data_IF_030041550298
#
_entry.id   IF_030041550298
#
_cell.length_a   1.000
_cell.length_b   1.000
_cell.length_c   1.000
_cell.angle_alpha   90.00
_cell.angle_beta   90.00
_cell.angle_gamma   90.00
#
_symmetry.space_group_name_H-M   'P 1'
#
loop_
_entity.id
_entity.type
_entity.pdbx_description
1 polymer ?
#
# COMPACT_ATOMS: atom_id res chain seq x y z
N UNK A 1 -19.36 9.58 -5.52
CA UNK A 1 -18.46 8.77 -5.76
C UNK A 1 -19.04 7.37 -5.86
N UNK A 2 -18.62 6.13 -6.66
CA UNK A 2 -19.44 4.98 -6.88
C UNK A 2 -19.10 3.99 -6.06
N UNK A 3 -19.67 2.89 -6.07
CA UNK A 3 -19.40 2.06 -5.04
C UNK A 3 -18.44 0.99 -6.08
N UNK A 4 -17.30 0.32 -5.14
CA UNK A 4 -16.44 -0.53 -5.85
C UNK A 4 -17.05 -2.03 -6.36
N UNK A 5 -16.52 -2.13 -7.41
CA UNK A 5 -16.69 -3.23 -8.08
C UNK A 5 -15.48 -4.04 -8.31
N UNK A 6 -15.67 -5.21 -6.94
CA UNK A 6 -15.05 -6.29 -6.87
C UNK A 6 -14.45 -6.62 -7.49
N UNK A 7 -14.76 -7.63 -9.01
CA UNK A 7 -14.61 -7.99 -10.03
C UNK A 7 -13.74 -7.21 -11.28
N UNK A 8 -14.49 -6.21 -11.38
CA UNK A 8 -13.39 -5.29 -12.10
C UNK A 8 -12.32 -4.56 -11.43
N UNK A 9 -12.39 -4.80 -10.14
CA UNK A 9 -10.99 -4.02 -9.28
C UNK A 9 -10.43 -5.10 -9.09
N UNK A 10 -10.21 -6.59 -8.85
CA UNK A 10 -9.54 -7.89 -9.33
C UNK A 10 -9.08 -8.43 -10.58
N UNK A 11 -9.50 -7.74 -11.76
CA UNK A 11 -8.97 -8.58 -12.85
C UNK A 11 -8.59 -7.18 -13.86
N UNK A 12 -9.66 -5.82 -14.20
CA UNK A 12 -9.11 -4.99 -14.86
C UNK A 12 -7.49 -4.64 -14.71
N UNK A 13 -7.11 -4.30 -13.24
CA UNK A 13 -5.49 -3.76 -12.88
C UNK A 13 -4.80 -4.97 -13.98
N UNK A 14 -4.61 -6.06 -14.08
CA UNK A 14 -4.24 -6.99 -14.81
C UNK A 14 -4.75 -7.09 -16.37
N UNK A 15 -5.33 -6.53 -16.60
CA UNK A 15 -6.06 -6.19 -18.07
C UNK A 15 -4.99 -4.58 -18.64
N UNK A 16 -5.20 -4.04 -17.63
CA UNK A 16 -4.04 -2.43 -17.61
C UNK A 16 -2.81 -3.39 -17.93
N UNK A 17 -1.91 -3.91 -16.96
CA UNK A 17 -0.97 -4.27 -16.84
C UNK A 17 -0.46 -5.11 -17.78
N UNK A 18 -1.17 -5.53 -19.21
CA UNK A 18 -0.65 -6.55 -20.42
C UNK A 18 -0.94 -5.58 -21.45
N UNK A 19 -1.49 -4.37 -21.14
CA UNK A 19 -1.33 -2.97 -22.37
C UNK A 19 -0.17 -2.46 -22.14
N UNK A 20 0.29 -1.96 -20.67
CA UNK A 20 1.29 -1.04 -20.48
C UNK A 20 2.19 -1.92 -19.17
N UNK A 21 3.30 -2.47 -19.43
CA UNK A 21 4.16 -3.21 -18.73
C UNK A 21 4.61 -2.09 -17.59
N UNK A 22 4.65 -1.25 -18.04
CA UNK A 22 5.27 -0.35 -17.08
C UNK A 22 4.73 0.30 -15.55
N UNK A 23 3.32 -0.37 -15.40
CA UNK A 23 2.33 -0.36 -14.37
C UNK A 23 2.96 -1.18 -13.84
N UNK A 24 3.85 -2.62 -13.92
CA UNK A 24 4.72 -3.36 -13.13
C UNK A 24 5.51 -2.59 -12.34
N UNK A 25 6.69 -2.13 -13.00
CA UNK A 25 7.79 -1.47 -12.26
C UNK A 25 7.42 -1.32 -11.26
N UNK A 26 6.61 -0.29 -10.13
CA UNK A 26 7.02 -0.17 -9.05
C UNK A 26 6.46 -0.86 -8.47
N UNK A 27 5.46 -1.83 -8.36
CA UNK A 27 5.18 -3.00 -7.26
C UNK A 27 6.45 -4.24 -7.47
N UNK A 28 6.96 -4.60 -8.72
CA UNK A 28 7.81 -5.39 -8.59
C UNK A 28 9.39 -4.78 -7.87
N UNK A 29 9.70 -3.20 -8.32
CA UNK A 29 11.09 -2.40 -7.29
C UNK A 29 10.63 -3.09 -5.73
N UNK A 30 9.26 -3.03 -5.52
CA UNK A 30 8.69 -2.94 -3.98
C UNK A 30 9.21 -4.24 -3.92
N UNK A 31 8.46 -5.21 -4.78
CA UNK A 31 8.70 -6.96 -4.33
C UNK A 31 10.14 -7.51 -4.21
N UNK A 32 10.94 -6.82 -4.67
CA UNK A 32 12.42 -7.29 -5.16
C UNK A 32 13.41 -6.60 -3.83
N UNK A 33 12.70 -5.72 -3.54
CA UNK A 33 13.24 -4.77 -2.20
C UNK A 33 12.66 -5.21 -0.99
N UNK A 34 11.88 -5.67 -0.99
CA UNK A 34 11.10 -6.67 0.40
C UNK A 34 11.75 -8.05 0.28
N UNK A 35 12.09 -8.72 -0.75
CA UNK A 35 12.53 -10.02 -0.63
C UNK A 35 13.72 -10.13 -0.11
N UNK A 36 15.09 -8.64 -0.74
CA UNK A 36 16.14 -8.65 -0.49
C UNK A 36 16.17 -8.41 1.07
N UNK A 37 15.31 -7.51 1.52
CA UNK A 37 15.36 -6.96 2.99
C UNK A 37 15.01 -8.31 3.74
N UNK A 38 13.73 -9.38 3.01
CA UNK A 38 13.88 -10.11 4.06
C UNK A 38 14.99 -11.38 4.34
N UNK A 39 15.28 -11.38 3.40
CA UNK A 39 16.82 -12.22 3.51
C UNK A 39 18.00 -12.19 4.13
N UNK A 40 18.09 -10.17 3.71
CA UNK A 40 19.06 -9.89 4.90
C UNK A 40 18.38 -9.99 6.01
N UNK A 41 17.78 -9.75 6.47
CA UNK A 41 16.69 -9.88 7.93
C UNK A 41 17.34 -11.12 8.47
N UNK A 42 16.36 -12.08 7.86
CA UNK A 42 16.44 -13.68 7.87
C UNK A 42 18.11 -13.44 8.20
N UNK A 43 19.30 -13.32 7.54
CA UNK A 43 20.44 -13.63 7.66
C UNK A 43 20.71 -12.80 8.82
N UNK A 44 20.39 -11.38 9.34
CA UNK A 44 21.28 -10.94 10.74
C UNK A 44 20.26 -11.96 11.64
N UNK A 45 18.88 -12.15 11.52
CA UNK A 45 18.17 -12.33 12.94
C UNK A 45 18.30 -13.84 12.92
N UNK A 46 18.53 -15.21 12.16
CA UNK A 46 18.80 -16.28 12.43
C UNK A 46 20.40 -16.28 12.54
N UNK A 47 21.02 -15.73 12.82
CA UNK A 47 22.81 -15.90 12.47
C UNK A 47 23.09 -15.60 14.20
N UNK A 48 22.36 -15.24 14.85
CA UNK A 48 22.53 -15.15 16.47
C UNK A 48 21.58 -15.18 17.38
N UNK A 49 21.34 -16.87 17.76
CA UNK A 49 21.00 -17.61 19.08
C UNK A 49 21.88 -16.99 19.90
N UNK A 50 22.76 -15.72 19.52
CA UNK A 50 23.54 -15.75 21.02
C UNK A 50 23.91 -14.37 20.97
N UNK A 51 23.51 -13.13 20.58
CA UNK A 51 23.90 -11.68 20.87
C UNK A 51 22.34 -11.16 21.55
N UNK A 52 22.39 -11.13 23.16
CA UNK A 52 20.99 -11.50 24.08
C UNK A 52 19.84 -10.87 23.58
N UNK A 53 18.82 -11.09 23.99
CA UNK A 53 17.66 -10.89 24.96
C UNK A 53 17.05 -9.29 24.68
N UNK A 54 17.65 -8.61 23.98
CA UNK A 54 17.50 -6.97 23.77
C UNK A 54 18.03 -6.01 22.41
N UNK A 55 18.28 -7.31 21.65
CA UNK A 55 19.19 -6.93 19.96
C UNK A 55 17.63 -6.84 19.21
N UNK A 56 15.85 -6.67 19.19
CA UNK A 56 15.56 -6.06 20.09
C UNK A 56 14.14 -6.10 19.59
N UNK A 57 13.26 -6.10 20.22
CA UNK A 57 11.80 -5.93 19.54
C UNK A 57 11.68 -4.86 18.47
N UNK A 58 12.61 -3.90 19.38
CA UNK A 58 12.80 -2.73 18.49
C UNK A 58 13.34 -2.75 17.02
N UNK A 59 14.08 -3.66 16.75
CA UNK A 59 14.68 -3.62 15.43
C UNK A 59 13.70 -4.33 14.42
N UNK A 60 12.75 -5.08 15.15
CA UNK A 60 12.08 -5.68 13.91
C UNK A 60 10.75 -4.74 13.93
N UNK A 61 10.56 -4.17 14.69
CA UNK A 61 9.25 -3.08 14.72
C UNK A 61 9.86 -1.99 13.50
N UNK A 62 11.00 -1.53 13.85
CA UNK A 62 11.52 -0.66 12.83
C UNK A 62 11.84 -0.65 11.48
N UNK A 63 11.94 -1.91 11.22
CA UNK A 63 11.93 -2.84 9.81
C UNK A 63 10.84 -3.35 9.39
N UNK A 64 9.94 -3.20 9.84
CA UNK A 64 8.24 -3.26 9.53
C UNK A 64 8.05 -1.93 9.14
N UNK A 65 8.09 -1.12 9.95
CA UNK A 65 8.28 0.78 10.00
C UNK A 65 8.41 0.99 8.70
N UNK A 66 9.51 1.00 8.03
CA UNK A 66 10.14 1.04 6.54
C UNK A 66 9.78 0.33 5.73
N UNK A 67 9.52 -0.91 6.11
CA UNK A 67 9.03 -1.36 5.02
C UNK A 67 7.21 -1.10 4.55
N UNK A 68 6.50 -0.73 5.77
CA UNK A 68 5.19 0.20 5.10
C UNK A 68 5.65 2.12 4.77
N UNK A 69 6.49 2.24 4.87
CA UNK A 69 6.87 3.70 3.74
C UNK A 69 6.77 3.36 2.98
N UNK A 70 7.78 1.68 2.22
CA UNK A 70 8.45 2.01 1.32
C UNK A 70 7.11 1.59 0.36
N UNK A 71 6.35 0.58 0.96
CA UNK A 71 4.70 0.10 0.46
C UNK A 71 3.47 1.00 0.32
N UNK A 72 3.62 2.10 1.29
CA UNK A 72 2.85 3.41 0.78
C UNK A 72 3.66 4.44 -0.60
N UNK A 73 4.77 4.83 -0.79
CA UNK A 73 5.61 5.11 -1.32
C UNK A 73 5.18 4.60 -2.95
N UNK A 74 5.31 3.02 -2.92
CA UNK A 74 4.84 2.24 -4.29
C UNK A 74 3.35 2.79 -4.45
N UNK A 75 2.40 2.80 -3.29
CA UNK A 75 1.30 2.76 -3.38
C UNK A 75 0.72 4.07 -4.15
N UNK A 76 1.67 5.35 -3.93
CA UNK A 76 1.55 6.87 -4.09
C UNK A 76 1.68 6.69 -5.65
N UNK A 77 2.90 6.27 -5.58
CA UNK A 77 3.34 6.30 -7.30
C UNK A 77 2.36 5.63 -8.18
N UNK A 78 2.49 4.17 -7.71
CA UNK A 78 0.95 3.59 -8.68
C UNK A 78 -0.26 3.95 -9.25
N UNK A 79 -0.84 4.87 -7.72
CA UNK A 79 -2.18 5.28 -8.02
C UNK A 79 -2.15 6.44 -9.34
N UNK A 80 -0.92 7.37 -8.98
CA UNK A 80 -0.34 8.44 -10.28
C UNK A 80 -0.65 7.91 -11.45
N UNK A 81 -0.23 6.80 -11.52
CA UNK A 81 0.01 6.19 -13.05
C UNK A 81 -1.39 5.46 -13.11
N UNK A 82 -1.95 4.36 -12.31
CA UNK A 82 -3.98 4.72 -12.78
C UNK A 82 -4.36 5.76 -12.94
N UNK A 83 -4.04 7.14 -12.49
CA UNK A 83 -5.25 8.14 -12.45
C UNK A 83 -4.42 8.86 -13.95
N UNK A 84 -3.07 8.38 -14.28
CA UNK A 84 -3.34 8.40 -15.91
C UNK A 84 -3.83 8.15 -16.76
N UNK A 85 -3.98 6.93 -16.68
CA UNK A 85 -4.45 5.13 -17.13
C UNK A 85 -5.66 5.28 -17.64
N UNK A 86 -6.73 6.22 -16.69
CA UNK A 86 -7.66 5.84 -16.43
C UNK A 86 -8.27 7.43 -17.01
N UNK A 87 -7.98 8.22 -16.87
CA UNK A 87 -8.13 9.93 -17.81
C UNK A 87 -7.25 9.60 -19.25
N UNK A 88 -7.08 8.49 -19.79
CA UNK A 88 -6.53 8.66 -21.02
C UNK A 88 -5.14 9.52 -21.68
N UNK A 89 -4.40 9.81 -20.20
CA UNK A 89 -3.12 10.19 -20.46
C UNK A 89 -2.20 9.62 -20.66
N UNK A 90 -0.96 9.72 -21.59
CA UNK A 90 0.15 9.00 -21.50
C UNK A 90 0.72 8.81 -20.25
N UNK A 91 0.67 7.63 -19.65
CA UNK A 91 1.32 7.41 -19.04
C UNK A 91 3.11 7.08 -19.02
N UNK A 92 3.88 7.66 -18.07
CA UNK A 92 5.32 7.76 -18.09
C UNK A 92 6.30 7.81 -16.43
N UNK A 93 6.12 6.70 -16.54
CA UNK A 93 7.28 6.40 -14.74
C UNK A 93 7.96 7.49 -14.49
N UNK A 94 8.56 8.28 -15.25
CA UNK A 94 9.17 9.59 -14.83
C UNK A 94 8.28 10.84 -14.73
N UNK A 95 7.08 10.61 -14.96
CA UNK A 95 6.24 11.75 -14.85
C UNK A 95 5.25 11.87 -13.90
N UNK A 96 4.89 10.23 -13.95
CA UNK A 96 4.38 9.85 -12.50
C UNK A 96 5.22 9.68 -11.27
N UNK A 97 6.83 9.56 -11.49
CA UNK A 97 7.42 9.85 -10.16
C UNK A 97 7.42 11.27 -9.94
N UNK A 98 7.89 12.05 -10.83
CA UNK A 98 7.80 13.43 -10.63
C UNK A 98 6.62 14.13 -9.96
N UNK A 99 5.23 13.48 -10.14
CA UNK A 99 3.88 14.58 -9.90
C UNK A 99 3.98 13.66 -8.32
N UNK A 100 4.34 13.14 -7.86
CA UNK A 100 4.67 12.39 -6.78
C UNK A 100 5.54 13.25 -5.68
N UNK A 101 6.67 13.11 -6.13
CA UNK A 101 7.96 13.68 -5.88
C UNK A 101 7.93 15.47 -4.99
N UNK A 102 7.31 15.74 -6.18
CA UNK A 102 6.18 17.53 -5.74
C UNK A 102 5.73 17.50 -4.09
N UNK A 103 5.46 16.37 -3.96
CA UNK A 103 4.49 15.90 -2.73
C UNK A 103 5.28 15.22 -1.77
N UNK A 104 6.51 14.97 -2.04
CA UNK A 104 7.11 13.79 -1.34
C UNK A 104 7.21 13.53 -0.15
N UNK A 105 7.18 14.75 0.50
CA UNK A 105 7.64 15.44 2.40
C UNK A 105 5.72 15.25 2.68
N UNK A 106 4.77 15.41 1.76
CA UNK A 106 3.72 14.85 2.80
C UNK A 106 3.17 13.34 2.49
N UNK A 107 3.50 13.36 1.24
CA UNK A 107 3.43 11.27 1.57
C UNK A 107 3.60 10.38 2.55
N UNK A 108 5.72 11.02 2.35
CA UNK A 108 6.37 10.49 3.76
C UNK A 108 6.00 10.37 4.95
N UNK A 109 5.36 11.64 5.49
CA UNK A 109 4.29 11.92 6.74
C UNK A 109 2.96 11.04 6.72
N UNK A 110 2.42 11.66 5.52
CA UNK A 110 1.09 10.72 5.85
C UNK A 110 1.65 8.77 6.03
N UNK A 111 2.54 8.32 5.04
CA UNK A 111 3.07 7.16 5.29
C UNK A 111 3.31 6.83 6.49
N UNK A 112 4.04 7.54 7.08
CA UNK A 112 4.40 7.45 8.55
C UNK A 112 3.51 7.55 9.67
N UNK A 113 2.61 8.58 9.45
CA UNK A 113 1.21 8.56 10.50
C UNK A 113 0.54 7.45 10.43
N UNK A 114 0.25 6.83 9.05
CA UNK A 114 -0.68 5.58 8.68
C UNK A 114 -0.17 3.93 9.34
N UNK A 115 1.10 4.56 9.27
CA UNK A 115 1.57 2.95 9.35
C UNK A 115 1.87 3.01 10.80
N UNK A 116 2.53 3.92 11.49
CA UNK A 116 2.39 4.00 13.36
C UNK A 116 0.86 3.72 13.71
N UNK A 117 -0.06 4.28 13.20
CA UNK A 117 -1.64 3.95 13.84
C UNK A 117 -1.78 2.41 13.67
N UNK A 118 -1.42 2.20 12.62
CA UNK A 118 -2.07 0.68 11.71
C UNK A 118 -1.11 -0.31 12.84
N UNK A 119 -0.49 -0.47 12.81
CA UNK A 119 0.86 -1.01 13.98
C UNK A 119 0.04 -0.94 15.31
N UNK A 120 -0.04 0.11 15.85
CA UNK A 120 -1.01 0.10 17.39
C UNK A 120 -2.44 -0.26 16.95
N UNK A 121 -2.79 -0.52 16.55
CA UNK A 121 -3.97 -0.94 15.82
C UNK A 121 -4.10 -2.58 16.13
N UNK A 122 -2.97 -3.10 14.98
CA UNK A 122 -2.18 -4.54 15.27
C UNK A 122 -1.63 -4.68 16.51
N UNK A 123 -0.90 -3.90 17.45
CA UNK A 123 -0.53 -4.28 18.63
C UNK A 123 -1.54 -4.72 19.81
N UNK A 124 -2.43 -3.57 19.55
CA UNK A 124 -3.80 -3.24 20.84
C UNK A 124 -4.68 -4.83 20.27
N UNK A 125 -4.99 -5.02 19.04
CA UNK A 125 -5.82 -6.22 18.72
C UNK A 125 -5.57 -6.34 17.07
N UNK A 126 -5.70 -7.69 17.00
CA UNK A 126 -5.79 -7.78 15.32
C UNK A 126 -6.89 -7.28 14.49
N UNK A 127 -8.22 -7.16 15.07
CA UNK A 127 -9.43 -6.83 14.06
C UNK A 127 -9.47 -5.89 14.32
N UNK A 128 -9.06 -4.32 15.46
CA UNK A 128 -8.95 -2.90 15.22
C UNK A 128 -8.05 -2.52 14.08
N UNK A 129 -6.33 -3.21 14.06
CA UNK A 129 -4.98 -3.28 13.27
C UNK A 129 -6.17 -3.49 11.95
N UNK A 130 -7.28 -4.45 11.57
CA UNK A 130 -7.46 -4.46 10.01
C UNK A 130 -8.38 -3.47 9.96
N UNK A 131 -9.50 -3.16 10.63
CA UNK A 131 -10.05 -1.93 10.51
C UNK A 131 -9.67 -1.14 10.33
N UNK A 132 -8.57 -0.34 11.38
CA UNK A 132 -8.11 0.80 10.50
C UNK A 132 -7.20 0.57 9.26
N UNK A 133 -6.71 -0.54 9.27
CA UNK A 133 -5.65 -1.08 7.82
C UNK A 133 -6.62 -0.28 6.58
N UNK A 134 -8.08 -0.73 6.64
CA UNK A 134 -8.91 -0.59 5.87
C UNK A 134 -9.05 0.89 5.55
N UNK A 135 -9.60 1.77 6.58
CA UNK A 135 -10.25 3.16 6.40
C UNK A 135 -8.87 4.04 6.18
N UNK A 136 -7.77 3.58 6.61
CA UNK A 136 -6.85 4.63 5.72
C UNK A 136 -6.12 3.87 4.67
N UNK A 137 -6.62 2.72 3.69
CA UNK A 137 -6.09 2.34 2.77
C UNK A 137 -6.49 3.70 1.69
N UNK A 138 -7.20 4.08 1.18
CA UNK A 138 -7.63 5.27 -0.05
C UNK A 138 -7.01 6.18 0.23
N UNK A 139 -6.68 6.69 1.97
CA UNK A 139 -5.63 7.95 2.14
C UNK A 139 -4.65 8.71 0.90
N UNK A 140 -3.77 7.42 0.87
CA UNK A 140 -2.67 7.87 -0.21
C UNK A 140 -2.81 8.18 -1.47
N UNK A 141 -4.19 7.03 -1.92
CA UNK A 141 -4.74 7.06 -3.55
C UNK A 141 -5.15 8.46 -3.80
N UNK A 142 -6.20 8.87 -2.91
CA UNK A 142 -6.93 10.02 -2.82
C UNK A 142 -6.09 10.93 -3.03
N UNK A 143 -5.24 11.28 -2.19
CA UNK A 143 -4.26 12.37 -2.21
C UNK A 143 -3.41 12.69 -2.92
N UNK A 144 -2.94 11.61 -3.87
CA UNK A 144 -2.58 12.01 -5.39
C UNK A 144 -3.15 12.21 -6.13
N UNK A 145 -4.50 11.49 -6.48
CA UNK A 145 -5.08 11.92 -7.62
C UNK A 145 -5.97 13.13 -7.39
N UNK A 146 -6.43 13.66 -6.32
CA UNK A 146 -7.12 14.78 -5.97
C UNK A 146 -5.87 15.95 -5.48
N UNK A 147 -4.79 15.39 -5.45
CA UNK A 147 -3.42 16.96 -4.94
C UNK A 147 -4.14 17.27 -3.45
N UNK A 148 -4.56 16.80 -2.76
CA UNK A 148 -5.35 17.25 -1.23
C UNK A 148 -4.28 17.15 -0.36
N UNK A 149 -4.36 18.11 0.69
CA UNK A 149 -3.27 18.05 1.86
C UNK A 149 -3.75 16.62 2.85
N UNK A 150 -3.17 16.60 4.06
CA UNK A 150 -3.38 15.38 4.61
C UNK A 150 -4.41 15.52 5.37
N UNK A 151 -5.10 16.54 5.63
CA UNK A 151 -6.47 16.62 6.44
C UNK A 151 -7.30 15.94 5.35
N UNK A 152 -7.62 16.99 4.31
CA UNK A 152 -8.31 16.96 3.55
C UNK A 152 -8.52 15.27 3.35
N UNK A 153 -6.93 14.87 2.41
CA UNK A 153 -7.31 13.13 2.04
C UNK A 153 -7.62 12.45 3.33
N UNK A 154 -7.57 12.64 4.39
CA UNK A 154 -7.96 11.86 5.62
C UNK A 154 -9.08 11.94 5.68
N UNK A 155 -10.25 13.48 5.33
CA UNK A 155 -11.06 13.32 5.14
C UNK A 155 -12.20 12.65 4.25
N UNK A 156 -11.40 13.00 3.12
CA UNK A 156 -12.16 12.48 2.27
C UNK A 156 -11.86 10.69 1.77
N UNK A 157 -10.93 10.20 2.07
CA UNK A 157 -11.02 9.08 2.32
C UNK A 157 -12.02 8.00 3.75
N UNK A 158 -11.87 8.98 4.89
CA UNK A 158 -13.04 8.32 5.64
C UNK A 158 -14.39 8.35 4.53
N UNK A 159 -14.92 9.43 4.13
CA UNK A 159 -16.03 9.43 3.70
C UNK A 159 -15.94 8.52 2.26
N UNK A 160 -15.31 8.63 1.16
CA UNK A 160 -14.82 7.26 0.87
C UNK A 160 -15.23 5.84 1.24
N UNK A 161 -14.28 5.32 2.36
CA UNK A 161 -14.58 4.18 2.86
C UNK A 161 -16.28 4.06 3.44
N UNK A 162 -17.08 5.06 3.94
CA UNK A 162 -18.55 4.97 4.63
C UNK A 162 -19.06 4.87 3.72
N UNK A 163 -18.74 5.68 2.31
CA UNK A 163 -20.06 5.46 1.09
C UNK A 163 -20.28 4.19 0.61
N UNK A 164 -22.19 4.05 0.03
CA UNK A 164 -22.24 2.59 -0.58
C UNK A 164 -21.60 1.55 -0.26
N UNK A 165 -21.24 1.38 0.86
CA UNK A 165 -20.78 0.18 1.14
C UNK A 165 -19.31 -0.75 1.17
N UNK A 166 -18.14 0.60 0.63
CA UNK A 166 -17.13 0.81 -0.04
C UNK A 166 -16.08 -0.03 0.90
N UNK A 167 -16.52 0.05 2.30
CA UNK A 167 -16.01 -0.56 3.51
C UNK A 167 -15.52 -1.91 3.34
N UNK A 168 -16.82 -2.44 2.95
CA UNK A 168 -17.23 -4.27 2.57
C UNK A 168 -15.62 -4.65 1.33
N UNK A 169 -15.60 -3.69 0.57
CA UNK A 169 -14.92 -4.06 -1.03
C UNK A 169 -13.53 -3.78 -0.21
N UNK A 170 -13.31 -3.13 0.38
CA UNK A 170 -11.63 -2.44 0.59
C UNK A 170 -11.53 -3.88 1.96
N UNK A 171 -12.47 -4.07 2.70
CA UNK A 171 -11.66 -5.20 3.71
C UNK A 171 -11.87 -6.71 2.94
N UNK A 172 -12.19 -6.84 2.14
CA UNK A 172 -11.93 -8.27 0.89
C UNK A 172 -10.90 -7.77 0.68
N UNK A 173 -10.28 -6.90 -0.11
CA UNK A 173 -8.91 -6.83 -0.93
C UNK A 173 -7.93 -7.12 0.46
N UNK A 174 -7.96 -6.22 1.91
CA UNK A 174 -7.27 -6.19 2.51
C UNK A 174 -7.05 -7.75 2.97
N UNK A 175 -8.03 -8.35 2.99
CA UNK A 175 -8.60 -9.89 3.78
C UNK A 175 -7.60 -10.66 3.03
N UNK A 176 -8.01 -11.04 2.06
CA UNK A 176 -7.61 -11.47 0.72
C UNK A 176 -6.21 -11.05 0.75
N UNK A 177 -5.32 -9.99 0.68
CA UNK A 177 -4.11 -9.96 0.66
C UNK A 177 -3.22 -10.13 1.98
N UNK A 178 -3.91 -9.78 2.92
CA UNK A 178 -3.30 -10.35 4.81
C UNK A 178 -3.15 -12.07 3.96
N UNK A 179 -4.23 -12.82 4.03
CA UNK A 179 -4.16 -14.03 3.93
C UNK A 179 -3.40 -14.29 3.22
N UNK A 180 -2.75 -14.04 2.12
CA UNK A 180 -2.10 -14.25 0.77
C UNK A 180 -0.46 -14.10 1.56
N UNK A 181 -0.29 -12.79 2.52
CA UNK A 181 1.07 -12.35 3.35
C UNK A 181 1.06 -13.49 4.32
N UNK A 182 0.38 -14.01 4.84
CA UNK A 182 0.83 -15.54 5.86
C UNK A 182 1.75 -16.18 4.81
N UNK A 183 1.90 -16.44 3.62
CA UNK A 183 2.62 -17.72 3.32
C UNK A 183 4.09 -17.41 3.71
N UNK A 184 4.46 -18.35 4.11
CA UNK A 184 6.25 -17.99 4.24
C UNK A 184 7.11 -17.63 3.33
N UNK A 185 8.28 -16.63 3.94
CA UNK A 185 8.94 -16.66 2.18
C UNK A 185 8.40 -15.56 1.25
N UNK A 186 7.51 -15.61 1.00
CA UNK A 186 6.78 -15.26 -0.35
C UNK A 186 5.64 -14.44 -0.26
N UNK A 187 4.99 -14.73 0.97
CA UNK A 187 3.29 -14.14 0.84
C UNK A 187 3.69 -12.99 1.41
N UNK A 188 4.61 -12.07 1.85
CA UNK A 188 4.43 -10.62 2.19
C UNK A 188 4.74 -10.14 1.11
N UNK A 189 5.65 -10.20 0.18
CA UNK A 189 6.17 -9.62 -1.52
C UNK A 189 5.04 -9.97 -2.36
N UNK A 190 4.48 -10.88 -2.37
CA UNK A 190 3.11 -11.34 -3.11
C UNK A 190 2.04 -10.47 -3.23
N UNK A 191 1.27 -10.42 -1.38
CA UNK A 191 0.76 -9.32 -0.78
C UNK A 191 0.62 -8.26 -0.83
N UNK A 192 1.55 -7.50 -0.77
CA UNK A 192 2.34 -5.95 -1.21
C UNK A 192 2.28 -5.69 -2.70
N UNK A 193 2.45 -6.51 -3.56
CA UNK A 193 2.45 -6.87 -5.20
C UNK A 193 1.18 -6.38 -5.44
N UNK A 194 -0.32 -7.35 -4.56
CA UNK A 194 -1.23 -7.61 -5.31
C UNK A 194 -2.16 -6.45 -4.92
N UNK A 195 -1.73 -6.03 -3.43
CA UNK A 195 -1.98 -4.74 -2.52
C UNK A 195 -2.03 -3.44 -3.42
N UNK A 196 -0.91 -3.73 -3.50
CA UNK A 196 -0.51 -1.91 -4.74
C UNK A 196 -1.58 -2.06 -5.67
N UNK A 197 -1.94 -2.83 -6.64
CA UNK A 197 -2.40 -3.05 -7.66
C UNK A 197 -4.13 -2.93 -7.26
N UNK A 198 -4.47 -3.37 -6.70
CA UNK A 198 -5.86 -3.38 -5.93
C UNK A 198 -6.12 -2.47 -5.88
N UNK A 199 -5.73 -1.77 -4.22
CA UNK A 199 -6.41 -0.72 -4.13
C UNK A 199 -5.99 0.72 -4.54
N UNK A 200 -4.51 0.69 -5.25
CA UNK A 200 -4.59 2.07 -6.05
C UNK A 200 -5.81 2.00 -7.30
N UNK A 201 -5.97 0.93 -8.16
CA UNK A 201 -6.88 0.88 -8.86
C UNK A 201 -8.36 1.10 -8.16
N UNK A 202 -8.72 0.61 -7.13
CA UNK A 202 -10.71 0.54 -6.44
C UNK A 202 -10.38 1.97 -5.77
N UNK A 203 -9.06 2.50 -5.63
CA UNK A 203 -9.33 3.52 -4.53
C UNK A 203 -9.07 4.84 -5.97
N UNK A 204 -8.46 4.77 -6.20
CA UNK A 204 -8.31 6.12 -7.73
C UNK A 204 -9.47 5.46 -8.85
N UNK A 205 -10.35 4.37 -9.11
CA UNK A 205 -11.64 4.60 -10.19
C UNK A 205 -12.54 5.08 -9.41
N UNK A 206 -12.76 4.84 -7.93
CA UNK A 206 -14.06 4.88 -7.60
C UNK A 206 -14.03 5.96 -6.57
N UNK A 207 -13.34 6.55 -6.49
CA UNK A 207 -12.85 7.90 -5.38
C UNK A 207 -13.12 9.55 -6.38
#
# INVERSE_FOLDING_TARGET
MARIDLSDTLQTPFSMVSKKVDLLIPPSVAFILNLLLEIAMRRVIIRPYYFGMGGSKIGWFTFELLNFIISFLILAWISAMFDDLLNGRETSLKDSWNRISTNFGNILIVSLLISVIVALGFILYVIPGVIIGVILTPVIPIMVKKNLNIQDSMKEATNFVFQDGNFWFLLVIYVITLLIGLIPYIGTAVSGFLFTLWASYACVKFS
#
